data_IF_787287187235
#
_entry.id   IF_787287187235
#
_cell.length_a   1.000
_cell.length_b   1.000
_cell.length_c   1.000
_cell.angle_alpha   90.00
_cell.angle_beta   90.00
_cell.angle_gamma   90.00
#
_symmetry.space_group_name_H-M   'P 1'
#
loop_
_entity.id
_entity.type
_entity.pdbx_description
1 polymer ?
#
# COMPACT_ATOMS: atom_id res chain seq x y z
N UNK A 1 -52.84 -89.32 -56.90
CA UNK A 1 -52.66 -87.97 -57.40
C UNK A 1 -51.70 -86.99 -55.98
N UNK A 2 -50.48 -87.23 -56.30
CA UNK A 2 -49.71 -85.67 -55.57
C UNK A 2 -48.37 -86.05 -55.43
N UNK A 3 -47.39 -85.24 -56.33
CA UNK A 3 -46.03 -85.69 -56.42
C UNK A 3 -45.33 -84.81 -55.36
N UNK A 4 -43.95 -85.98 -54.90
CA UNK A 4 -42.92 -85.27 -54.37
C UNK A 4 -42.22 -84.31 -54.99
N UNK A 5 -41.33 -83.09 -54.49
CA UNK A 5 -40.52 -82.46 -55.11
C UNK A 5 -39.38 -82.11 -53.90
N UNK A 6 -38.53 -82.27 -53.99
CA UNK A 6 -37.69 -82.01 -52.89
C UNK A 6 -37.02 -80.40 -52.80
N UNK A 7 -36.86 -79.87 -51.69
CA UNK A 7 -36.59 -78.59 -51.77
C UNK A 7 -34.81 -78.59 -51.13
N UNK A 8 -33.58 -78.53 -51.45
CA UNK A 8 -32.27 -77.96 -51.20
C UNK A 8 -32.02 -76.66 -51.74
N UNK A 9 -31.22 -75.76 -51.07
CA UNK A 9 -31.07 -74.91 -50.38
C UNK A 9 -30.91 -73.59 -50.77
N UNK A 10 -31.66 -72.88 -49.77
CA UNK A 10 -31.58 -71.11 -49.88
C UNK A 10 -30.06 -70.42 -48.48
N UNK A 11 -29.61 -71.16 -48.56
CA UNK A 11 -28.63 -70.57 -46.91
C UNK A 11 -27.17 -70.79 -47.98
N UNK A 12 -27.01 -70.02 -48.94
CA UNK A 12 -25.52 -69.82 -48.72
C UNK A 12 -25.36 -68.46 -49.64
N UNK A 13 -26.60 -67.96 -50.51
CA UNK A 13 -26.49 -66.35 -51.18
C UNK A 13 -26.71 -65.04 -50.36
N UNK A 14 -26.59 -65.36 -49.16
CA UNK A 14 -26.82 -64.08 -48.41
C UNK A 14 -25.60 -63.73 -47.49
N UNK A 15 -24.88 -64.46 -47.20
CA UNK A 15 -23.38 -64.17 -46.72
C UNK A 15 -22.25 -63.72 -47.65
N UNK A 16 -22.28 -64.21 -48.68
CA UNK A 16 -21.18 -63.94 -49.39
C UNK A 16 -21.43 -62.17 -49.98
N UNK A 17 -22.84 -61.67 -49.56
CA UNK A 17 -22.91 -60.28 -50.64
C UNK A 17 -22.99 -59.03 -49.37
N UNK A 18 -22.33 -59.60 -47.96
CA UNK A 18 -22.38 -58.74 -46.80
C UNK A 18 -20.84 -58.52 -46.46
N UNK A 19 -19.99 -59.21 -46.93
CA UNK A 19 -18.46 -59.17 -47.02
C UNK A 19 -17.31 -58.21 -48.18
N UNK A 20 -18.36 -58.39 -49.61
CA UNK A 20 -18.16 -57.01 -50.71
C UNK A 20 -17.90 -55.72 -50.37
N UNK A 21 -19.08 -55.12 -49.47
CA UNK A 21 -19.66 -53.90 -48.96
C UNK A 21 -18.21 -53.30 -47.88
N UNK A 22 -17.59 -54.20 -47.18
CA UNK A 22 -16.79 -53.37 -46.03
C UNK A 22 -15.35 -53.03 -46.82
N UNK A 23 -14.85 -53.71 -48.22
CA UNK A 23 -13.80 -52.95 -48.81
C UNK A 23 -13.76 -51.57 -49.11
N UNK A 24 -15.12 -50.86 -50.02
CA UNK A 24 -14.89 -50.06 -50.47
C UNK A 24 -15.53 -48.49 -50.27
N UNK A 25 -15.28 -48.65 -48.43
CA UNK A 25 -15.45 -47.72 -47.85
C UNK A 25 -13.83 -46.94 -47.25
N UNK A 26 -12.75 -47.69 -47.45
CA UNK A 26 -11.26 -47.60 -46.79
C UNK A 26 -10.26 -46.49 -47.89
N UNK A 27 -10.86 -46.37 -49.07
CA UNK A 27 -10.07 -45.78 -49.97
C UNK A 27 -10.95 -44.15 -50.34
N UNK A 28 -11.88 -43.83 -49.63
CA UNK A 28 -12.25 -42.76 -49.86
C UNK A 28 -12.81 -41.50 -49.04
N UNK A 29 -11.46 -41.81 -48.18
CA UNK A 29 -11.31 -41.00 -46.95
C UNK A 29 -10.02 -40.69 -46.29
N UNK A 30 -8.81 -41.14 -47.85
CA UNK A 30 -7.35 -40.78 -47.55
C UNK A 30 -7.00 -39.94 -48.26
N UNK A 31 -8.20 -38.75 -48.45
CA UNK A 31 -8.53 -37.54 -49.01
C UNK A 31 -8.86 -36.05 -49.13
N UNK A 32 -8.78 -35.63 -47.86
CA UNK A 32 -9.09 -34.62 -47.69
C UNK A 32 -9.43 -34.89 -46.13
N UNK A 33 -8.50 -33.78 -45.42
CA UNK A 33 -7.97 -32.72 -44.29
C UNK A 33 -6.70 -32.77 -43.84
N UNK A 34 -5.81 -32.13 -44.69
CA UNK A 34 -4.84 -31.46 -43.74
C UNK A 34 -5.44 -30.38 -43.17
N UNK A 35 -5.85 -30.71 -41.86
CA UNK A 35 -6.69 -29.97 -41.07
C UNK A 35 -4.78 -29.75 -40.27
N UNK A 36 -4.41 -28.73 -40.44
CA UNK A 36 -3.60 -28.11 -39.72
C UNK A 36 -4.29 -27.82 -38.74
N UNK A 37 -3.83 -28.87 -37.64
CA UNK A 37 -4.05 -27.78 -36.07
C UNK A 37 -3.89 -26.46 -35.77
N UNK A 38 -4.83 -25.65 -35.73
CA UNK A 38 -4.62 -24.51 -35.52
C UNK A 38 -3.41 -24.26 -34.55
N UNK A 39 -1.98 -24.29 -34.72
CA UNK A 39 -1.31 -23.83 -33.64
C UNK A 39 -1.87 -23.43 -32.85
N UNK A 40 -2.07 -23.92 -31.27
CA UNK A 40 -2.20 -23.16 -30.66
C UNK A 40 -1.90 -21.64 -30.55
N UNK A 41 -2.41 -20.56 -30.63
CA UNK A 41 -2.09 -18.64 -30.80
C UNK A 41 -1.79 -18.95 -29.29
N UNK A 42 -0.11 -18.84 -29.72
CA UNK A 42 0.84 -18.28 -28.44
C UNK A 42 -0.17 -17.10 -27.56
N UNK A 43 -0.44 -18.28 -26.60
CA UNK A 43 -0.96 -17.01 -25.47
C UNK A 43 -0.16 -16.05 -25.04
N UNK A 44 -0.62 -14.36 -25.28
CA UNK A 44 0.43 -13.62 -25.12
C UNK A 44 1.16 -13.95 -23.80
N UNK A 45 2.46 -14.58 -23.37
CA UNK A 45 2.88 -14.61 -22.26
C UNK A 45 3.02 -13.17 -21.66
N UNK A 46 2.04 -12.86 -20.67
CA UNK A 46 2.19 -11.65 -20.38
C UNK A 46 3.56 -11.33 -20.26
N UNK A 47 4.52 -10.23 -20.66
CA UNK A 47 5.47 -10.32 -20.71
C UNK A 47 6.10 -10.13 -19.48
N UNK A 48 6.30 -11.18 -18.28
CA UNK A 48 6.61 -10.78 -16.74
C UNK A 48 7.46 -10.05 -16.11
N UNK A 49 7.00 -9.09 -15.96
CA UNK A 49 7.48 -7.57 -15.51
C UNK A 49 8.96 -8.04 -14.47
N UNK A 50 10.06 -7.19 -14.05
CA UNK A 50 10.74 -7.64 -12.69
C UNK A 50 9.82 -7.11 -11.53
N UNK A 51 8.18 -6.30 -11.77
CA UNK A 51 7.59 -5.93 -10.49
C UNK A 51 6.96 -7.35 -10.55
N UNK A 52 6.51 -8.19 -11.26
CA UNK A 52 5.69 -9.20 -11.39
C UNK A 52 5.94 -9.75 -10.89
N UNK A 53 7.45 -10.27 -10.95
CA UNK A 53 8.01 -11.61 -10.42
C UNK A 53 8.43 -11.03 -8.74
N UNK A 54 8.38 -9.92 -8.15
CA UNK A 54 8.98 -9.66 -7.22
C UNK A 54 7.70 -9.73 -6.36
N UNK A 55 6.47 -8.77 -6.56
CA UNK A 55 5.10 -8.63 -5.56
C UNK A 55 4.10 -9.46 -6.36
N UNK A 56 3.54 -10.15 -5.62
CA UNK A 56 2.42 -10.92 -5.38
C UNK A 56 1.10 -9.93 -6.04
N UNK A 57 1.31 -8.35 -5.60
CA UNK A 57 0.09 -7.50 -6.35
C UNK A 57 0.84 -6.48 -6.48
N UNK A 58 0.72 -5.96 -7.81
CA UNK A 58 1.42 -4.82 -8.30
C UNK A 58 0.93 -3.59 -7.50
N UNK A 59 2.26 -2.89 -7.34
CA UNK A 59 2.05 -1.67 -6.83
C UNK A 59 2.15 -1.19 -5.45
N UNK A 60 2.05 -2.48 -4.93
CA UNK A 60 2.06 -2.77 -3.44
C UNK A 60 3.91 -2.80 -2.88
N UNK A 61 4.44 -2.19 -2.01
CA UNK A 61 5.44 -2.33 -1.39
C UNK A 61 6.31 -3.19 -1.20
N UNK A 62 7.92 -3.44 -1.51
CA UNK A 62 8.48 -4.53 -0.77
C UNK A 62 7.72 -4.93 0.52
N UNK A 63 7.75 -6.41 0.91
CA UNK A 63 8.21 -6.84 1.94
C UNK A 63 6.65 -6.41 2.92
N UNK A 64 6.05 -5.77 2.01
CA UNK A 64 4.16 -5.43 3.11
C UNK A 64 3.17 -6.42 2.55
N UNK A 65 2.59 -6.63 3.93
CA UNK A 65 1.05 -6.93 3.35
C UNK A 65 0.03 -5.66 3.22
N UNK A 66 -0.10 -6.24 1.67
CA UNK A 66 -0.86 -5.43 0.97
C UNK A 66 -1.67 -6.13 -0.47
N UNK A 67 -3.21 -5.54 -0.17
CA UNK A 67 -4.07 -5.84 -1.13
C UNK A 67 -3.69 -5.93 -2.69
N UNK A 68 -4.31 -6.06 -3.55
CA UNK A 68 -4.54 -5.67 -5.08
C UNK A 68 -5.46 -4.33 -4.81
N UNK A 69 -6.31 -4.25 -4.47
CA UNK A 69 -6.89 -2.84 -4.05
C UNK A 69 -6.23 -1.71 -3.61
N UNK A 70 -5.36 -1.69 -2.60
CA UNK A 70 -4.57 -0.83 -2.12
C UNK A 70 -3.18 -0.87 -2.91
N UNK A 71 -2.27 -1.75 -3.20
CA UNK A 71 -1.65 -1.69 -4.11
C UNK A 71 -2.05 -0.81 -5.93
N UNK A 72 -3.25 -0.88 -6.43
CA UNK A 72 -3.89 0.00 -7.51
C UNK A 72 -4.13 1.27 -6.58
N UNK A 73 -4.51 1.63 -5.34
CA UNK A 73 -4.55 3.11 -4.72
C UNK A 73 -3.52 3.73 -4.98
N UNK A 74 -2.10 2.91 -4.59
CA UNK A 74 -0.78 3.54 -4.25
C UNK A 74 -0.65 4.17 -5.66
N UNK A 75 -0.45 2.92 -6.79
CA UNK A 75 0.01 3.18 -7.89
C UNK A 75 -0.69 4.79 -8.70
N UNK A 76 -2.01 5.04 -8.16
CA UNK A 76 -2.73 5.79 -8.64
C UNK A 76 -2.19 6.95 -8.00
N UNK A 77 -2.45 7.11 -6.38
CA UNK A 77 -1.22 8.23 -6.29
C UNK A 77 0.04 8.76 -6.46
N UNK A 78 1.21 7.80 -6.63
CA UNK A 78 2.21 8.12 -7.18
C UNK A 78 2.01 8.59 -8.92
N UNK A 79 1.13 7.73 -9.86
CA UNK A 79 0.63 8.28 -11.09
C UNK A 79 0.35 10.02 -10.72
N UNK A 80 -0.72 10.18 -9.88
CA UNK A 80 -1.29 11.07 -9.85
C UNK A 80 -0.01 12.12 -9.62
N UNK A 81 0.57 12.32 -8.22
CA UNK A 81 1.62 12.54 -7.94
C UNK A 81 3.04 13.25 -9.25
N UNK A 82 3.25 12.51 -9.80
CA UNK A 82 4.61 12.58 -10.62
C UNK A 82 3.42 13.44 -12.16
N UNK A 83 1.82 13.62 -12.06
CA UNK A 83 1.70 14.11 -13.49
C UNK A 83 0.96 15.78 -12.60
N UNK A 84 0.47 15.92 -11.69
CA UNK A 84 0.01 17.21 -10.63
C UNK A 84 1.08 18.12 -10.97
N UNK A 85 0.58 19.28 -11.34
CA UNK A 85 1.12 20.52 -11.35
C UNK A 85 1.24 21.60 -10.93
N UNK A 86 0.20 21.63 -9.60
CA UNK A 86 0.20 22.57 -8.67
C UNK A 86 -0.46 21.92 -7.29
N UNK A 87 -0.47 22.84 -6.10
CA UNK A 87 -0.68 22.11 -4.71
C UNK A 87 -1.86 22.46 -4.91
N UNK A 88 -2.99 22.87 -5.52
CA UNK A 88 -4.11 22.87 -5.52
C UNK A 88 -4.62 21.45 -5.75
N UNK A 89 -4.33 21.08 -7.27
CA UNK A 89 -5.01 20.08 -7.46
C UNK A 89 -3.84 18.53 -6.52
N UNK A 90 -2.97 18.97 -6.19
CA UNK A 90 -2.48 17.98 -4.81
C UNK A 90 -3.62 17.82 -3.76
N UNK A 91 -4.32 18.95 -3.15
CA UNK A 91 -4.74 19.00 -1.60
C UNK A 91 -6.57 19.20 -2.47
N UNK A 92 -6.84 18.81 -3.27
CA UNK A 92 -8.02 18.42 -3.90
C UNK A 92 -8.13 16.74 -4.04
N UNK A 93 -7.30 16.43 -4.61
CA UNK A 93 -6.82 14.62 -4.26
C UNK A 93 -6.87 14.15 -3.19
N UNK A 94 -6.21 14.42 -1.98
CA UNK A 94 -6.03 14.34 -0.88
C UNK A 94 -7.61 14.30 -0.28
N UNK A 95 -8.45 15.63 -0.46
CA UNK A 95 -9.40 15.35 -0.15
C UNK A 95 -10.57 14.39 -0.59
N UNK A 96 -10.43 13.77 -1.81
CA UNK A 96 -11.35 12.96 -2.24
C UNK A 96 -10.49 11.44 -1.79
N UNK A 97 -9.37 11.73 -2.10
CA UNK A 97 -8.89 10.09 -2.21
C UNK A 97 -8.35 9.80 -1.10
N UNK A 98 -7.70 10.49 -0.76
CA UNK A 98 -6.62 10.52 0.67
C UNK A 98 -5.27 10.63 0.53
N UNK A 99 -4.50 11.12 0.72
CA UNK A 99 -2.71 10.67 1.12
C UNK A 99 -1.88 9.57 1.75
N UNK A 100 -1.52 9.08 1.24
CA UNK A 100 -0.71 7.89 1.97
C UNK A 100 0.35 8.45 2.96
N UNK A 101 -0.30 7.95 4.43
CA UNK A 101 -0.53 8.49 5.64
C UNK A 101 0.76 7.84 6.72
N UNK A 102 1.76 7.68 6.78
CA UNK A 102 2.53 6.41 7.75
C UNK A 102 1.90 6.74 8.77
N UNK A 103 1.27 5.36 9.57
CA UNK A 103 0.61 5.65 10.85
C UNK A 103 1.68 4.59 11.78
N UNK A 104 0.79 4.03 12.76
CA UNK A 104 1.56 2.24 13.51
C UNK A 104 -0.09 1.74 13.55
N UNK A 105 0.24 0.48 13.58
CA UNK A 105 -1.05 -0.07 14.11
C UNK A 105 -0.86 -1.73 14.77
N UNK A 106 -2.13 -1.77 15.69
CA UNK A 106 -2.17 -2.67 16.17
C UNK A 106 -3.20 -3.89 15.30
N UNK A 107 -3.66 -3.46 14.23
CA UNK A 107 -3.82 -4.47 13.28
C UNK A 107 -2.79 -5.69 13.02
N UNK A 108 -3.28 -6.84 13.12
CA UNK A 108 -2.77 -7.96 12.53
C UNK A 108 -2.99 -8.62 10.78
N UNK A 109 -4.01 -8.54 10.43
CA UNK A 109 -4.85 -8.51 9.45
C UNK A 109 -6.30 -8.17 9.14
N UNK A 110 -6.27 -7.21 7.60
CA UNK A 110 -7.67 -7.16 7.48
C UNK A 110 -7.81 -6.95 6.01
N UNK A 111 -8.25 -8.12 5.49
CA UNK A 111 -8.79 -8.94 4.01
C UNK A 111 -9.41 -7.51 3.36
N UNK A 112 -9.76 -6.46 3.86
CA UNK A 112 -10.86 -5.38 3.28
C UNK A 112 -10.27 -4.01 3.67
N UNK A 113 -9.33 -3.83 4.60
CA UNK A 113 -9.01 -2.15 4.61
C UNK A 113 -8.02 -2.20 3.05
N UNK A 114 -8.29 -0.69 2.85
CA UNK A 114 -7.37 -0.17 2.22
C UNK A 114 -6.08 0.65 2.65
N UNK A 115 -5.27 -0.68 3.33
CA UNK A 115 -3.56 -0.20 4.56
C UNK A 115 -3.09 -1.32 3.96
N UNK A 116 -1.67 -0.53 3.87
CA UNK A 116 -0.26 -1.36 3.60
C UNK A 116 -0.39 -1.67 4.96
N UNK A 117 0.74 -3.02 5.29
CA UNK A 117 1.11 -2.84 6.91
C UNK A 117 2.44 -3.89 6.68
N UNK A 118 3.49 -3.56 7.76
CA UNK A 118 4.86 -4.05 7.52
C UNK A 118 5.15 -4.66 9.37
N UNK A 119 5.48 -5.80 9.27
CA UNK A 119 5.88 -6.13 10.67
C UNK A 119 7.03 -5.02 11.46
N UNK A 120 6.71 -4.35 12.45
CA UNK A 120 7.95 -3.58 12.98
C UNK A 120 9.17 -4.07 12.91
N UNK A 121 10.10 -3.44 12.84
CA UNK A 121 11.16 -3.67 13.20
C UNK A 121 11.58 -3.71 14.61
N UNK A 122 11.22 -3.42 15.35
CA UNK A 122 11.22 -2.88 16.49
C UNK A 122 10.72 -4.34 17.25
N UNK A 123 11.84 -5.11 18.22
CA UNK A 123 11.83 -6.53 19.09
C UNK A 123 10.00 -6.10 19.73
N UNK A 124 10.46 -4.81 20.50
CA UNK A 124 9.68 -5.10 21.59
C UNK A 124 7.92 -4.58 21.01
N UNK A 125 8.01 -4.64 19.51
CA UNK A 125 6.82 -4.30 18.36
C UNK A 125 5.98 -6.15 18.32
N UNK A 126 6.81 -6.93 18.55
CA UNK A 126 6.78 -8.46 18.08
C UNK A 126 6.31 -9.15 19.50
N UNK A 127 6.06 -8.63 20.60
CA UNK A 127 5.24 -9.42 21.33
C UNK A 127 4.18 -9.85 20.64
N UNK A 128 3.77 -11.31 20.81
CA UNK A 128 2.81 -11.75 21.05
C UNK A 128 1.58 -11.46 21.20
N UNK A 129 1.37 -10.71 22.78
CA UNK A 129 -0.33 -10.52 22.68
C UNK A 129 0.02 -8.73 23.09
N UNK A 130 0.97 -7.79 22.36
CA UNK A 130 0.40 -6.59 21.74
C UNK A 130 1.86 -6.37 20.74
N UNK A 131 1.29 -7.00 19.53
CA UNK A 131 1.98 -6.73 17.65
C UNK A 131 1.84 -5.53 17.50
N UNK A 132 2.50 -4.97 17.64
CA UNK A 132 2.40 -3.17 16.72
C UNK A 132 3.30 -3.42 15.06
N UNK A 133 2.41 -2.47 14.58
CA UNK A 133 2.69 -3.03 12.68
C UNK A 133 3.10 -1.48 12.45
N UNK A 134 3.91 -1.59 11.29
CA UNK A 134 3.83 -0.32 10.80
C UNK A 134 2.86 0.11 9.65
N UNK A 135 2.44 0.89 9.21
CA UNK A 135 1.01 1.21 8.12
C UNK A 135 1.43 2.03 7.42
N UNK A 136 0.43 2.09 6.58
CA UNK A 136 0.40 3.59 5.68
C UNK A 136 -1.31 3.43 5.23
N UNK A 137 -1.91 3.79 5.51
CA UNK A 137 -3.43 4.49 5.48
C UNK A 137 -3.61 5.80 4.64
N UNK A 138 -4.10 5.51 3.35
CA UNK A 138 -5.31 6.77 3.02
C UNK A 138 -5.65 7.95 3.95
N UNK A 139 -5.09 8.52 4.34
CA UNK A 139 -5.87 9.50 5.25
C UNK A 139 -6.65 10.48 4.35
N UNK A 140 -8.09 10.76 4.58
CA UNK A 140 -8.68 11.83 4.17
C UNK A 140 -8.67 13.02 5.31
N UNK A 141 -9.03 14.41 5.08
CA UNK A 141 -8.71 15.50 6.13
C UNK A 141 -7.70 15.01 7.59
N UNK A 142 -8.17 15.55 8.55
CA UNK A 142 -7.46 15.37 9.76
C UNK A 142 -6.99 13.84 10.07
N UNK A 143 -5.94 13.70 10.87
CA UNK A 143 -5.16 12.73 11.47
C UNK A 143 -6.12 12.40 12.84
N UNK A 144 -6.63 10.92 12.70
CA UNK A 144 -7.97 10.60 13.60
C UNK A 144 -7.16 9.40 14.42
N UNK A 145 -7.01 9.76 15.50
CA UNK A 145 -6.49 8.14 16.27
C UNK A 145 -8.11 7.28 16.28
N UNK A 146 -7.90 6.16 16.25
CA UNK A 146 -8.73 5.16 16.38
C UNK A 146 -7.97 4.11 17.80
N UNK A 147 -9.08 2.96 17.79
CA UNK A 147 -8.54 1.86 18.71
C UNK A 147 -6.83 1.21 18.55
N UNK A 148 -7.17 1.25 17.48
CA UNK A 148 -6.27 0.45 16.69
C UNK A 148 -5.20 1.16 15.31
N UNK A 149 -5.23 2.12 15.11
CA UNK A 149 -4.56 3.02 14.15
C UNK A 149 -4.33 4.21 15.43
N UNK A 150 -2.84 4.82 15.26
CA UNK A 150 -2.13 5.57 16.10
C UNK A 150 -1.08 6.18 14.88
N UNK A 151 -0.97 7.39 15.71
CA UNK A 151 0.15 8.65 15.05
C UNK A 151 1.71 8.64 16.20
N UNK A 152 2.07 9.55 15.77
CA UNK A 152 3.29 9.93 16.70
C UNK A 152 3.11 10.99 16.78
N UNK A 153 3.29 11.16 18.55
CA UNK A 153 3.37 12.36 19.21
C UNK A 153 4.40 13.38 19.07
N UNK A 154 4.11 14.85 18.72
CA UNK A 154 4.95 15.51 19.16
C UNK A 154 4.27 16.48 20.00
N UNK A 155 5.23 17.18 20.49
CA UNK A 155 5.26 18.23 21.67
C UNK A 155 6.17 19.31 21.57
N UNK A 156 5.48 20.56 20.78
CA UNK A 156 6.15 21.67 20.39
C UNK A 156 6.27 23.17 21.94
N UNK A 157 7.43 23.45 22.32
CA UNK A 157 7.14 24.23 23.39
C UNK A 157 7.41 25.21 22.56
N UNK A 158 6.00 26.58 22.50
CA UNK A 158 6.24 27.84 21.92
C UNK A 158 6.96 28.57 22.97
N UNK A 159 6.74 28.56 24.88
CA UNK A 159 6.98 29.44 25.49
C UNK A 159 7.38 28.38 26.77
N UNK A 160 8.12 28.96 27.46
CA UNK A 160 8.90 27.89 28.85
C UNK A 160 7.71 27.41 29.26
N UNK A 161 6.75 27.67 30.00
CA UNK A 161 4.96 26.98 29.90
C UNK A 161 3.75 26.64 29.15
N UNK A 162 4.25 27.17 28.04
CA UNK A 162 3.13 26.31 26.79
C UNK A 162 4.04 25.30 26.01
N UNK A 163 3.39 24.13 26.21
CA UNK A 163 3.39 23.18 25.43
C UNK A 163 1.74 23.21 24.51
N UNK A 164 2.46 22.31 23.04
CA UNK A 164 1.10 22.32 22.17
C UNK A 164 1.69 20.55 22.00
N UNK A 165 0.76 19.70 21.64
CA UNK A 165 0.86 18.59 21.24
C UNK A 165 0.13 18.56 19.74
N UNK A 166 0.91 17.64 18.87
CA UNK A 166 0.21 17.66 17.44
C UNK A 166 0.09 16.17 17.32
N UNK A 167 -0.25 15.54 16.79
CA UNK A 167 -0.31 14.27 15.96
C UNK A 167 0.41 14.40 14.53
N UNK A 168 1.05 13.39 14.24
CA UNK A 168 2.03 13.69 13.06
C UNK A 168 2.32 12.03 12.65
N UNK A 169 2.53 11.80 11.17
CA UNK A 169 2.50 10.64 10.39
C UNK A 169 3.97 10.39 11.15
N UNK A 170 4.09 8.89 10.88
CA UNK A 170 4.67 8.26 11.66
C UNK A 170 6.35 8.47 11.22
N UNK A 171 7.40 8.37 11.65
CA UNK A 171 8.96 9.00 11.34
C UNK A 171 8.79 10.14 10.42
N UNK A 172 7.97 11.24 10.27
CA UNK A 172 7.52 12.73 9.70
C UNK A 172 8.63 13.80 10.85
N UNK A 173 9.38 14.58 10.52
CA UNK A 173 10.01 15.38 11.27
C UNK A 173 9.99 16.95 11.01
N UNK A 174 9.16 18.09 11.74
CA UNK A 174 9.20 19.40 11.16
C UNK A 174 10.19 19.84 10.76
N UNK A 175 10.15 21.02 9.98
CA UNK A 175 11.90 21.46 9.38
C UNK A 175 11.65 22.69 9.88
N UNK A 176 10.24 23.52 9.97
CA UNK A 176 9.98 24.60 10.68
C UNK A 176 8.68 24.79 11.07
N UNK A 177 8.30 25.82 11.98
CA UNK A 177 6.89 26.15 11.87
C UNK A 177 6.39 27.58 11.25
N UNK A 178 5.53 27.47 10.68
CA UNK A 178 4.38 28.68 9.86
C UNK A 178 3.50 29.04 11.23
N UNK A 179 3.72 29.77 11.97
CA UNK A 179 2.96 30.31 12.85
C UNK A 179 2.13 29.36 14.14
N UNK A 180 0.96 28.74 14.00
CA UNK A 180 1.30 27.71 15.13
C UNK A 180 0.76 26.29 14.02
N UNK A 181 1.12 26.23 12.98
CA UNK A 181 1.47 25.01 11.91
C UNK A 181 2.98 24.40 11.88
N UNK A 182 2.73 23.00 11.93
CA UNK A 182 4.52 22.69 12.07
C UNK A 182 4.65 22.60 10.33
N UNK A 183 5.66 22.11 9.71
CA UNK A 183 5.81 22.05 8.58
C UNK A 183 6.77 21.04 7.96
N UNK A 184 6.61 19.91 7.45
CA UNK A 184 7.47 18.70 7.12
C UNK A 184 7.91 18.50 5.96
N UNK A 185 9.14 18.24 5.47
CA UNK A 185 9.05 17.79 4.01
C UNK A 185 8.54 16.11 3.44
N UNK A 186 7.87 15.83 2.85
CA UNK A 186 7.69 14.94 2.12
C UNK A 186 8.15 14.59 0.92
N UNK A 187 8.98 13.30 0.88
CA UNK A 187 9.58 12.72 -0.94
C UNK A 187 9.13 11.62 -1.25
N UNK A 188 8.44 12.28 -2.33
CA UNK A 188 7.51 10.82 -3.19
C UNK A 188 7.70 10.82 -4.51
N UNK A 189 8.70 10.11 -5.20
CA UNK A 189 8.86 10.10 -7.07
C UNK A 189 9.70 11.28 -7.04
N UNK A 190 10.65 11.87 -6.54
CA UNK A 190 11.79 13.13 -6.88
C UNK A 190 10.82 14.18 -6.89
N UNK A 191 9.85 14.19 -6.14
CA UNK A 191 9.47 15.61 -5.76
C UNK A 191 9.41 15.96 -4.27
N UNK A 192 9.45 16.94 -3.73
CA UNK A 192 9.00 17.62 -2.20
C UNK A 192 8.13 18.00 -2.40
N UNK A 193 7.29 17.48 -1.16
CA UNK A 193 6.20 18.41 -0.60
C UNK A 193 5.94 19.06 0.22
N UNK A 194 5.80 19.97 0.51
CA UNK A 194 5.34 20.75 2.14
C UNK A 194 4.47 20.57 2.10
N UNK A 195 4.32 19.82 3.15
CA UNK A 195 2.94 19.26 4.54
C UNK A 195 2.96 20.42 5.21
N UNK A 196 1.74 20.98 6.12
CA UNK A 196 1.44 21.59 6.75
C UNK A 196 0.64 20.88 7.45
N UNK A 197 0.91 20.63 9.00
CA UNK A 197 -0.03 20.00 9.76
C UNK A 197 -0.28 21.18 11.27
N UNK A 198 -1.46 21.24 11.51
CA UNK A 198 -1.87 22.04 12.68
C UNK A 198 -2.43 20.85 13.93
N UNK A 199 -2.35 21.57 15.14
CA UNK A 199 -2.72 20.95 16.24
C UNK A 199 -3.92 20.25 16.59
N UNK A 200 -4.79 20.18 15.45
CA UNK A 200 -6.35 19.40 15.25
C UNK A 200 -5.80 18.21 14.29
N UNK A 201 -4.35 18.04 13.84
CA UNK A 201 -4.18 17.37 12.58
C UNK A 201 -4.79 17.15 11.22
N UNK A 202 -5.15 18.67 11.10
CA UNK A 202 -5.38 18.39 9.34
C UNK A 202 -4.18 19.25 9.02
N UNK A 203 -4.57 18.45 7.60
CA UNK A 203 -2.90 18.57 6.43
C UNK A 203 -3.57 19.40 5.55
N UNK A 204 -2.68 20.24 5.46
CA UNK A 204 -2.66 21.03 4.03
C UNK A 204 -1.33 20.81 3.03
N UNK A 205 -1.38 21.56 1.78
CA UNK A 205 -0.45 21.45 0.69
C UNK A 205 0.43 22.63 0.76
N UNK A 206 1.80 23.19 1.27
CA UNK A 206 2.48 24.29 0.67
C UNK A 206 3.54 24.25 0.06
N UNK A 207 4.10 25.56 -0.26
CA UNK A 207 5.25 26.07 -0.81
C UNK A 207 7.06 25.86 0.38
N UNK A 208 7.72 24.98 -0.18
CA UNK A 208 8.77 25.19 0.86
C UNK A 208 9.07 26.27 1.01
N UNK A 209 9.54 26.83 1.88
CA UNK A 209 10.40 27.69 2.67
C UNK A 209 12.23 27.40 3.21
N UNK A 210 13.29 27.50 2.85
CA UNK A 210 13.77 27.34 3.67
C UNK A 210 13.99 28.53 5.35
N UNK A 211 13.91 28.07 5.95
CA UNK A 211 13.84 28.88 7.20
C UNK A 211 15.17 29.23 7.25
N UNK A 212 15.53 30.54 8.04
CA UNK A 212 16.68 30.93 8.45
C UNK A 212 17.50 30.57 9.09
N UNK A 213 17.06 29.69 10.24
CA UNK A 213 17.53 28.47 11.65
C UNK A 213 16.94 26.98 11.05
N UNK A 214 18.22 26.49 10.24
CA UNK A 214 17.95 25.36 10.05
C UNK A 214 17.74 24.36 11.47
N UNK A 215 17.18 23.32 11.87
CA UNK A 215 16.78 22.11 12.61
C UNK A 215 17.34 21.60 13.09
N UNK A 216 18.37 21.40 14.07
CA UNK A 216 19.26 20.92 14.95
C UNK A 216 19.59 20.43 16.00
N UNK A 217 19.85 19.80 16.88
CA UNK A 217 19.40 19.10 18.21
C UNK A 217 19.53 19.33 19.15
N UNK A 218 18.76 20.22 20.15
CA UNK A 218 19.36 20.48 21.16
C UNK A 218 19.28 19.22 22.56
N UNK A 219 19.50 19.91 23.42
CA UNK A 219 19.22 19.18 24.87
C UNK A 219 17.34 19.44 25.27
N UNK A 220 16.47 18.28 25.72
CA UNK A 220 15.17 19.07 25.87
C UNK A 220 14.85 19.05 27.27
N UNK A 221 14.59 19.86 27.44
CA UNK A 221 13.96 20.60 28.70
C UNK A 221 12.99 19.54 29.39
N UNK A 222 13.69 20.05 30.98
CA UNK A 222 12.93 19.03 31.81
C UNK A 222 11.09 18.95 31.61
N UNK A 223 10.51 19.91 31.67
CA UNK A 223 9.43 19.68 31.24
C UNK A 223 8.66 18.83 29.76
N UNK A 224 9.72 18.95 28.92
CA UNK A 224 9.33 18.31 27.68
C UNK A 224 9.73 16.54 28.11
N UNK A 225 10.29 16.47 29.04
CA UNK A 225 10.74 15.02 29.44
C UNK A 225 9.69 14.48 30.58
N UNK A 226 9.14 15.17 31.16
CA UNK A 226 8.08 14.89 31.94
C UNK A 226 6.99 14.72 31.35
N UNK A 227 6.52 15.35 30.54
CA UNK A 227 5.31 14.61 29.41
C UNK A 227 5.60 13.43 28.96
N UNK A 228 6.71 13.61 28.11
CA UNK A 228 6.97 11.85 27.66
C UNK A 228 7.10 10.96 28.64
N UNK A 229 7.79 10.84 30.26
CA UNK A 229 7.62 9.98 31.39
C UNK A 229 5.82 9.84 31.53
N UNK A 230 4.93 10.68 31.21
CA UNK A 230 3.77 10.64 31.49
C UNK A 230 2.86 10.15 30.85
N UNK A 231 3.14 10.23 29.72
CA UNK A 231 2.29 8.96 28.40
C UNK A 231 2.72 7.84 28.13
N UNK A 232 3.77 7.54 29.14
CA UNK A 232 4.11 5.73 28.77
C UNK A 232 2.70 4.80 29.24
N UNK A 233 1.97 4.99 29.67
CA UNK A 233 0.79 4.27 30.25
C UNK A 233 -0.08 3.58 29.24
N UNK A 234 0.41 3.88 27.86
CA UNK A 234 -0.47 2.98 27.08
C UNK A 234 0.18 1.33 26.34
N UNK A 235 0.65 1.67 25.66
CA UNK A 235 0.94 1.02 24.38
C UNK A 235 2.59 0.43 24.29
N UNK A 236 3.56 0.73 24.81
CA UNK A 236 5.05 0.71 24.71
C UNK A 236 5.72 0.73 23.47
N UNK A 237 4.59 1.97 23.00
CA UNK A 237 5.13 1.94 21.64
C UNK A 237 6.88 2.89 21.60
N UNK A 238 6.95 3.72 22.34
CA UNK A 238 8.36 4.54 22.44
C UNK A 238 9.44 4.11 23.53
N UNK A 239 10.56 3.90 23.13
CA UNK A 239 11.90 3.67 24.05
C UNK A 239 12.61 4.60 24.79
N UNK A 240 12.92 5.97 23.73
CA UNK A 240 13.30 7.30 23.83
C UNK A 240 12.72 8.39 22.98
N UNK A 241 13.46 9.80 23.49
CA UNK A 241 12.96 10.91 22.96
C UNK A 241 14.47 11.52 22.31
N UNK A 242 14.03 12.35 21.37
CA UNK A 242 14.85 13.48 20.69
C UNK A 242 13.90 14.77 20.75
N UNK A 243 15.30 16.23 21.41
CA UNK A 243 14.74 17.27 20.45
C UNK A 243 15.56 17.85 20.06
N UNK A 244 15.09 18.86 18.92
CA UNK A 244 15.50 19.74 18.31
C UNK A 244 14.72 21.11 18.19
N UNK A 245 15.71 22.36 18.03
CA UNK A 245 15.14 23.71 17.51
C UNK A 245 14.90 23.83 16.50
N UNK A 246 13.63 24.25 15.85
CA UNK A 246 13.23 24.40 14.97
C UNK A 246 12.89 26.04 14.54
N UNK A 247 12.89 26.58 13.54
CA UNK A 247 12.86 27.97 13.38
C UNK A 247 10.79 28.60 12.94
N UNK A 248 10.48 29.02 13.27
CA UNK A 248 9.17 29.46 13.22
C UNK A 248 9.31 30.73 12.59
N UNK A 249 8.78 30.97 11.46
CA UNK A 249 9.19 31.85 10.35
C UNK A 249 8.29 32.71 10.01
N UNK A 250 7.06 32.70 10.97
CA UNK A 250 5.88 34.00 11.14
C UNK A 250 6.61 34.86 12.39
N UNK A 251 6.91 34.47 13.42
CA UNK A 251 7.29 35.07 14.70
C UNK A 251 8.57 35.31 14.38
N UNK A 252 10.05 34.71 13.95
CA UNK A 252 11.10 34.54 13.89
C UNK A 252 11.67 34.32 14.66
N UNK A 253 11.38 33.34 15.87
CA UNK A 253 11.94 32.94 16.90
C UNK A 253 11.89 30.80 16.60
N UNK A 254 13.09 30.77 17.30
CA UNK A 254 13.53 29.12 17.29
C UNK A 254 12.21 28.45 17.99
N UNK A 255 12.06 27.65 18.19
CA UNK A 255 10.83 26.67 19.21
C UNK A 255 11.46 25.72 18.95
N UNK A 256 11.34 24.89 20.70
CA UNK A 256 11.86 23.51 20.93
C UNK A 256 10.92 22.72 20.68
N UNK A 257 11.03 21.24 19.91
CA UNK A 257 10.31 20.08 19.68
C UNK A 257 10.70 19.30 20.31
N UNK A 258 10.06 18.26 20.97
CA UNK A 258 10.66 16.90 21.24
C UNK A 258 9.51 15.72 20.30
N UNK A 259 9.79 14.77 19.68
CA UNK A 259 9.49 13.62 19.33
C UNK A 259 10.15 12.44 19.70
N UNK A 260 8.91 11.28 19.80
CA UNK A 260 9.17 10.19 20.65
C UNK A 260 10.05 9.17 19.57
N UNK A 261 10.65 8.10 20.34
CA UNK A 261 11.72 7.43 19.50
C UNK A 261 11.14 5.90 19.34
N UNK A 262 10.64 5.28 18.46
CA UNK A 262 10.20 3.74 18.78
C UNK A 262 11.12 2.96 18.82
N UNK A 263 12.22 2.63 18.39
CA UNK A 263 13.04 2.06 18.71
C UNK A 263 14.25 2.67 17.97
N UNK A 264 15.75 2.19 19.08
CA UNK A 264 17.13 2.71 18.47
C UNK A 264 18.08 1.87 17.95
#
# INVERSE_FOLDING_TARGET
MKKLIPKQPLISYILILMISSIFICVDILGNSLNVVEPKPKAEEVEKLTLDMVMHENPGCPDNSFCSQATGQKLSKWYQFLKSSKSNIEIENYIKTEGMPTPAWSTLIKYDDLEIVFWDSRCPDHRQKNNKISEAIIFQKGALQESKDIFWDDLWVMLAPDNITQYQIPRNERPIYMDGSEIVFIKEENDRYLGVKLNAQGNISITDLITPTELPHLIDCPELLKIKFKAEKNGKKLYQSYQCQSIWNIQNKKSVMIMYPLACI
#
